data_IF_478049843455
#
_entry.id   IF_478049843455
#
_cell.length_a   1.000
_cell.length_b   1.000
_cell.length_c   1.000
_cell.angle_alpha   90.00
_cell.angle_beta   90.00
_cell.angle_gamma   90.00
#
_symmetry.space_group_name_H-M   'P 1'
#
loop_
_entity.id
_entity.type
_entity.pdbx_description
1 polymer ?
#
# COMPACT_ATOMS: atom_id res chain seq x y z
N UNK A 1 11.10 2.77 0.11
CA UNK A 1 10.76 1.47 0.29
C UNK A 1 10.88 -0.01 0.10
N UNK A 2 10.83 -0.18 -1.51
CA UNK A 2 11.56 -1.27 -2.36
C UNK A 2 13.25 -1.65 -1.59
N UNK A 3 13.77 -1.04 -1.02
CA UNK A 3 15.22 -1.02 -0.27
C UNK A 3 14.81 -2.12 1.24
N UNK A 4 13.64 -1.59 2.25
CA UNK A 4 13.36 -2.61 3.20
C UNK A 4 13.00 -3.53 2.51
N UNK A 5 11.80 -3.95 1.65
CA UNK A 5 11.68 -5.05 1.26
C UNK A 5 12.94 -6.18 0.59
N UNK A 6 14.27 -5.72 -0.37
CA UNK A 6 14.71 -6.76 -0.81
C UNK A 6 16.40 -6.28 -0.32
N UNK A 7 16.65 -5.57 0.80
CA UNK A 7 17.98 -5.70 1.35
C UNK A 7 18.03 -5.82 3.17
N UNK A 8 16.81 -5.52 3.54
CA UNK A 8 16.35 -6.42 4.84
C UNK A 8 17.13 -7.52 5.08
N UNK A 9 18.34 -7.79 5.47
CA UNK A 9 18.40 -9.19 5.61
C UNK A 9 18.14 -9.41 6.80
N UNK A 10 17.63 -10.41 6.71
CA UNK A 10 16.60 -11.06 7.74
C UNK A 10 17.34 -11.28 9.08
N UNK A 11 17.82 -10.85 10.03
CA UNK A 11 18.60 -11.23 11.41
C UNK A 11 17.83 -12.91 11.64
N UNK A 12 18.57 -13.59 11.67
CA UNK A 12 17.94 -14.99 13.38
C UNK A 12 17.81 -14.34 14.22
N UNK A 13 17.43 -12.67 14.82
CA UNK A 13 17.40 -12.59 15.94
C UNK A 13 15.74 -12.38 15.56
N UNK A 14 15.21 -13.24 17.10
CA UNK A 14 13.48 -13.44 17.38
C UNK A 14 12.58 -12.06 16.90
N UNK A 15 12.15 -11.91 15.93
CA UNK A 15 11.36 -11.43 16.28
C UNK A 15 10.15 -11.02 17.12
N UNK A 16 10.26 -9.71 17.43
CA UNK A 16 9.50 -9.01 18.98
C UNK A 16 7.95 -10.10 19.15
N UNK A 17 7.60 -10.57 17.99
CA UNK A 17 6.34 -11.04 17.86
C UNK A 17 5.91 -11.97 16.74
N UNK A 18 5.60 -12.80 16.87
CA UNK A 18 4.79 -13.93 15.76
C UNK A 18 4.36 -13.06 14.40
N UNK A 19 4.34 -13.43 13.09
CA UNK A 19 3.84 -12.48 12.53
C UNK A 19 4.44 -11.51 11.87
N UNK A 20 4.80 -10.43 13.21
CA UNK A 20 5.10 -8.73 12.81
C UNK A 20 5.91 -8.47 11.14
N UNK A 21 6.39 -9.35 10.24
CA UNK A 21 6.68 -9.06 9.48
C UNK A 21 5.05 -8.76 8.42
N UNK A 22 4.25 -9.80 8.63
CA UNK A 22 3.38 -9.05 7.56
C UNK A 22 2.75 -8.02 7.87
N UNK A 23 2.25 -7.44 9.19
CA UNK A 23 1.71 -6.39 9.35
C UNK A 23 2.80 -5.19 8.90
N UNK A 24 4.11 -5.35 9.41
CA UNK A 24 5.35 -4.17 8.59
C UNK A 24 4.86 -4.21 6.97
N UNK A 25 4.77 -5.27 6.49
CA UNK A 25 4.42 -5.63 5.04
C UNK A 25 2.90 -4.49 4.61
N UNK A 26 1.71 -5.09 4.80
CA UNK A 26 0.73 -4.40 5.05
C UNK A 26 0.99 -3.01 5.35
N UNK A 27 1.92 -2.41 6.19
CA UNK A 27 1.74 -1.12 6.31
C UNK A 27 2.18 0.10 5.49
N UNK A 28 3.46 -0.84 4.86
CA UNK A 28 4.59 -0.31 3.96
C UNK A 28 3.69 -0.08 2.84
N UNK A 29 3.10 -1.42 1.88
CA UNK A 29 2.16 -0.53 0.97
C UNK A 29 1.03 0.06 1.68
N UNK A 30 0.01 0.15 2.41
CA UNK A 30 -0.53 1.55 3.18
C UNK A 30 -0.35 2.04 2.77
N UNK A 31 1.37 2.50 3.42
CA UNK A 31 1.99 3.97 3.60
C UNK A 31 2.18 4.72 1.93
N UNK A 32 2.44 3.93 1.06
CA UNK A 32 3.20 3.75 -0.31
C UNK A 32 1.84 4.59 -0.81
N UNK A 33 0.70 3.74 -0.68
CA UNK A 33 -0.17 3.66 -1.97
C UNK A 33 -0.94 4.83 -0.89
N UNK A 34 -0.92 4.97 0.27
CA UNK A 34 -1.61 6.83 0.94
C UNK A 34 -0.61 7.98 0.57
N UNK A 35 0.53 8.01 0.29
CA UNK A 35 1.29 8.95 0.05
C UNK A 35 0.77 8.85 -1.64
N UNK A 36 0.83 7.94 -2.45
CA UNK A 36 0.40 8.25 -3.73
C UNK A 36 -0.92 9.00 -3.80
N UNK A 37 -1.72 9.32 -3.42
CA UNK A 37 -3.48 9.15 -3.43
C UNK A 37 -3.09 10.54 -2.69
N UNK A 38 -2.76 11.08 -1.55
CA UNK A 38 -2.09 12.25 -1.17
C UNK A 38 -1.69 13.15 -1.96
N UNK A 39 -0.75 12.90 -3.41
CA UNK A 39 -0.60 13.90 -4.30
C UNK A 39 -1.24 14.02 -5.38
N UNK A 40 -2.52 13.22 -5.84
CA UNK A 40 -3.82 13.29 -6.71
C UNK A 40 -4.30 14.88 -5.41
N UNK A 41 -5.06 14.15 -4.37
CA UNK A 41 -5.50 15.12 -3.79
C UNK A 41 -4.96 16.81 -3.28
N UNK A 42 -3.65 16.64 -3.12
CA UNK A 42 -2.58 18.34 -3.42
C UNK A 42 -2.78 18.70 -4.74
N UNK A 43 -2.77 17.84 -5.81
CA UNK A 43 -3.46 18.62 -7.55
C UNK A 43 -4.65 18.70 -7.25
N UNK A 44 -5.66 18.41 -6.61
CA UNK A 44 -6.77 18.46 -6.72
C UNK A 44 -7.49 17.69 -7.84
N UNK A 45 -7.03 16.67 -8.39
CA UNK A 45 -7.52 15.47 -9.02
C UNK A 45 -8.43 14.39 -8.13
N UNK A 46 -8.92 13.86 -8.72
CA UNK A 46 -9.80 12.65 -8.76
C UNK A 46 -8.34 11.47 -8.75
N UNK A 47 -8.75 10.71 -7.65
CA UNK A 47 -7.48 9.74 -7.40
C UNK A 47 -7.98 8.60 -8.36
N UNK A 48 -7.33 7.75 -9.38
CA UNK A 48 -7.45 6.70 -10.27
C UNK A 48 -7.24 5.53 -9.77
N UNK A 49 -8.72 4.64 -9.11
CA UNK A 49 -8.34 3.36 -8.05
C UNK A 49 -7.90 2.59 -8.57
N UNK A 50 -8.92 2.34 -10.09
CA UNK A 50 -8.57 1.32 -10.78
C UNK A 50 -6.87 0.93 -11.21
N UNK A 51 -6.14 2.43 -11.54
CA UNK A 51 -5.26 2.05 -11.70
C UNK A 51 -4.16 2.52 -10.71
N UNK A 52 -4.15 2.48 -9.73
CA UNK A 52 -3.60 1.99 -8.48
C UNK A 52 -3.80 0.69 -7.94
N UNK A 53 -4.66 0.23 -7.94
CA UNK A 53 -4.91 -0.97 -7.63
C UNK A 53 -4.61 -2.59 -8.91
N UNK A 54 -4.50 -1.69 -10.14
CA UNK A 54 -3.62 -2.54 -10.92
C UNK A 54 -1.85 -2.06 -10.66
N UNK A 55 -1.68 -0.87 -10.36
CA UNK A 55 -0.32 -0.79 -9.86
C UNK A 55 0.24 -1.51 -9.06
N UNK A 56 -0.70 -1.85 -7.63
CA UNK A 56 -0.92 -2.42 -6.17
C UNK A 56 0.05 -4.29 -6.52
N UNK A 57 -1.14 -4.24 -7.74
CA UNK A 57 -1.30 -6.23 -8.69
C UNK A 57 0.64 -6.50 -8.95
N UNK A 58 0.96 -5.42 -9.56
CA UNK A 58 1.92 -5.65 -10.17
C UNK A 58 2.97 -5.69 -9.14
N UNK A 59 3.15 -4.67 -8.42
CA UNK A 59 4.08 -3.93 -7.31
C UNK A 59 3.98 -5.57 -6.69
N UNK A 60 2.88 -6.24 -5.94
CA UNK A 60 2.96 -7.56 -5.27
C UNK A 60 3.87 -8.86 -5.52
N UNK A 61 2.82 -9.01 -7.06
CA UNK A 61 3.64 -9.94 -7.70
C UNK A 61 5.02 -9.86 -8.66
N UNK A 62 5.57 -8.26 -8.65
CA UNK A 62 6.84 -8.16 -8.73
C UNK A 62 7.91 -8.13 -7.52
N UNK A 63 7.33 -7.92 -6.26
CA UNK A 63 7.88 -8.27 -5.05
C UNK A 63 8.33 -9.09 -4.78
N UNK A 64 7.25 -10.53 -4.79
CA UNK A 64 7.19 -11.85 -4.66
C UNK A 64 8.55 -12.41 -5.72
N UNK A 65 8.08 -11.91 -6.52
CA UNK A 65 9.31 -12.29 -7.89
C UNK A 65 10.66 -12.05 -7.38
N UNK A 66 11.00 -11.11 -7.03
CA UNK A 66 12.22 -10.10 -6.79
C UNK A 66 12.39 -10.73 -5.23
N UNK A 67 11.90 -11.46 -4.35
CA UNK A 67 12.29 -11.85 -3.31
C UNK A 67 12.96 -12.79 -3.51
N UNK A 68 12.07 -14.22 -4.88
CA UNK A 68 12.52 -15.32 -4.86
C UNK A 68 13.59 -15.65 -5.65
N UNK A 69 13.68 -14.66 -6.43
CA UNK A 69 15.11 -14.65 -7.78
C UNK A 69 16.52 -14.04 -7.29
N UNK A 70 16.34 -12.90 -6.20
CA UNK A 70 17.02 -11.88 -6.25
C UNK A 70 17.81 -12.40 -4.96
N UNK A 71 17.02 -13.34 -3.83
CA UNK A 71 17.35 -13.25 -2.71
C UNK A 71 17.67 -14.87 -2.04
N UNK A 72 18.50 -14.72 -1.72
CA UNK A 72 19.40 -16.23 -1.01
C UNK A 72 19.01 -16.91 -0.17
N UNK A 73 18.33 -15.66 0.99
CA UNK A 73 17.96 -16.06 2.24
C UNK A 73 16.56 -15.66 2.28
N UNK A 74 15.30 -15.44 1.22
CA UNK A 74 13.99 -14.89 1.53
C UNK A 74 12.97 -15.78 0.06
N UNK A 75 12.27 -16.80 1.08
CA UNK A 75 11.78 -17.47 0.20
C UNK A 75 10.63 -16.79 -0.05
N UNK A 76 9.63 -16.75 -1.23
CA UNK A 76 8.51 -16.24 -1.58
C UNK A 76 7.66 -16.92 -0.87
N UNK A 77 6.61 -15.82 -0.03
CA UNK A 77 5.80 -16.19 1.29
C UNK A 77 4.19 -15.40 0.68
N UNK A 78 3.57 -16.32 0.00
CA UNK A 78 2.14 -15.97 -0.74
C UNK A 78 1.18 -14.98 0.36
N UNK A 79 1.50 -15.05 1.91
CA UNK A 79 1.29 -14.32 2.73
C UNK A 79 1.40 -12.95 2.80
N UNK A 80 2.55 -12.96 2.85
CA UNK A 80 3.65 -10.97 2.06
C UNK A 80 2.70 -10.94 1.54
N UNK A 81 2.21 -11.50 0.39
CA UNK A 81 1.58 -10.90 -0.96
C UNK A 81 0.42 -10.12 -0.30
N UNK A 82 -0.20 -11.44 -0.23
CA UNK A 82 -1.52 -11.15 0.98
C UNK A 82 -1.76 -10.06 1.69
N UNK A 83 -0.55 -9.89 2.60
CA UNK A 83 -0.73 -8.31 3.41
C UNK A 83 -0.21 -7.96 2.78
N UNK A 84 0.53 -7.44 1.41
CA UNK A 84 0.60 -6.12 0.82
C UNK A 84 -0.50 -5.55 0.38
N UNK A 85 -1.37 -6.56 -0.33
CA UNK A 85 -2.66 -5.99 -0.95
C UNK A 85 -3.85 -5.80 -0.13
N UNK A 86 -3.95 -6.38 0.98
CA UNK A 86 -4.89 -5.63 2.22
C UNK A 86 -4.13 -4.01 2.83
N UNK A 87 -3.07 -4.41 2.72
CA UNK A 87 -2.24 -2.64 3.11
C UNK A 87 -2.62 -1.68 1.69
N UNK A 88 -2.33 -1.66 0.49
CA UNK A 88 -2.69 -0.97 -0.57
C UNK A 88 -4.32 -1.45 -0.72
N UNK A 89 -5.15 -2.40 -0.74
CA UNK A 89 -6.19 -2.44 -0.93
C UNK A 89 -7.51 -1.20 0.72
N UNK A 90 -6.75 -1.25 1.61
CA UNK A 90 -7.45 -0.62 2.65
C UNK A 90 -6.74 1.13 2.41
N UNK A 91 -5.57 1.67 2.07
CA UNK A 91 -5.54 2.70 1.60
C UNK A 91 -5.76 3.06 0.44
N UNK A 92 -6.47 2.76 -0.24
CA UNK A 92 -7.22 3.12 -1.54
C UNK A 92 -8.82 3.13 -0.88
N UNK A 93 -8.86 2.31 -0.23
CA UNK A 93 -10.42 2.37 0.27
C UNK A 93 -10.41 3.81 1.37
N UNK A 94 -9.09 3.83 2.13
CA UNK A 94 -9.42 5.45 2.86
C UNK A 94 -9.01 6.55 1.97
N UNK A 95 -8.37 6.31 0.59
CA UNK A 95 -8.54 7.39 0.06
C UNK A 95 -10.26 8.19 -0.66
N UNK A 96 -10.49 6.54 -1.33
CA UNK A 96 -11.94 6.55 -1.70
C UNK A 96 -13.47 7.25 -0.54
N UNK A 97 -13.08 7.02 0.56
CA UNK A 97 -13.95 7.68 1.67
C UNK A 97 -13.66 9.36 1.93
N UNK A 98 -12.55 9.59 1.93
CA UNK A 98 -11.37 11.02 1.94
C UNK A 98 -12.05 11.89 0.63
N UNK A 99 -12.32 11.33 -0.12
CA UNK A 99 -12.72 12.17 -1.69
C UNK A 99 -14.25 12.02 -1.42
N UNK A 100 -14.97 11.08 -1.29
CA UNK A 100 -16.48 11.31 -1.01
C UNK A 100 -16.91 12.31 -0.14
N UNK A 101 -16.28 12.42 1.33
CA UNK A 101 -16.55 13.54 2.10
C UNK A 101 -16.31 14.62 2.04
N UNK A 102 -14.82 15.08 0.82
CA UNK A 102 -14.82 16.14 0.19
C UNK A 102 -15.54 16.89 -0.93
N UNK A 103 -15.98 15.91 -1.53
CA UNK A 103 -17.41 16.20 -2.51
C UNK A 103 -18.50 17.23 -1.79
N UNK A 104 -18.79 16.02 -1.07
CA UNK A 104 -20.11 16.51 -0.10
C UNK A 104 -20.22 17.36 0.96
N UNK A 105 -19.08 18.03 1.19
CA UNK A 105 -18.75 19.43 1.54
C UNK A 105 -18.64 20.31 0.47
N UNK A 106 -18.37 19.77 -0.50
CA UNK A 106 -18.42 21.16 -1.63
C UNK A 106 -19.90 21.10 -2.14
N UNK A 107 -20.86 20.37 -2.24
CA UNK A 107 -22.15 20.21 -2.80
C UNK A 107 -23.00 21.24 -1.69
N UNK A 108 -23.00 20.93 0.08
CA UNK A 108 -23.53 21.94 0.99
C UNK A 108 -23.06 23.20 0.96
N UNK A 109 -21.48 23.78 0.33
CA UNK A 109 -21.70 24.88 0.93
C UNK A 109 -22.08 25.90 -0.36
N UNK A 110 -22.62 24.83 -1.55
CA UNK A 110 -23.19 25.51 -3.25
C UNK A 110 -24.47 25.85 -2.59
N UNK A 111 -25.12 25.23 -2.14
CA UNK A 111 -26.89 25.41 -1.54
C UNK A 111 -26.86 26.91 -0.47
N UNK A 112 -25.95 27.17 -0.05
CA UNK A 112 -25.62 28.53 1.02
C UNK A 112 -25.68 29.40 0.47
N UNK A 113 -25.86 29.70 -1.28
CA UNK A 113 -25.72 30.91 -1.61
C UNK A 113 -27.37 31.59 -2.55
#
# INVERSE_FOLDING_TARGET
MMYALLLHQGSNAPLPFAHFDKVVHAALFFGQFWLLAKVFFLRRRPVPWKALLLAALVLVAGSEWAQGALTASRQADWRDAAADIVGAAAALYFAAQVQAARAGKRSGLGEKC
#
